data_IF_902802712709
#
_entry.id   IF_902802712709
#
_cell.length_a   1.000
_cell.length_b   1.000
_cell.length_c   1.000
_cell.angle_alpha   90.00
_cell.angle_beta   90.00
_cell.angle_gamma   90.00
#
_symmetry.space_group_name_H-M   'P 1'
#
loop_
_entity.id
_entity.type
_entity.pdbx_description
1 polymer ?
#
# COMPACT_ATOMS: atom_id res chain seq x y z
N UNK A 1 -3.91 -14.22 -15.30
CA UNK A 1 -3.48 -14.68 -13.45
C UNK A 1 -2.58 -13.73 -13.22
N UNK A 2 -2.81 -13.09 -12.12
CA UNK A 2 -1.47 -12.05 -11.84
C UNK A 2 -0.37 -12.84 -10.85
N UNK A 3 1.08 -12.20 -11.11
CA UNK A 3 2.11 -12.91 -10.36
C UNK A 3 2.31 -12.78 -8.59
N UNK A 4 2.77 -13.23 -8.16
CA UNK A 4 3.21 -12.75 -6.88
C UNK A 4 4.31 -12.15 -7.09
N UNK A 5 5.22 -11.96 -7.84
CA UNK A 5 6.48 -11.33 -8.07
C UNK A 5 5.58 -9.58 -8.65
N UNK A 6 4.63 -9.94 -9.31
CA UNK A 6 4.19 -7.99 -9.79
C UNK A 6 3.88 -7.13 -8.79
N UNK A 7 2.71 -8.27 -7.99
CA UNK A 7 2.19 -7.80 -6.87
C UNK A 7 3.40 -7.45 -5.65
N UNK A 8 4.33 -7.55 -5.36
CA UNK A 8 5.67 -8.02 -4.42
C UNK A 8 6.56 -6.44 -5.00
N UNK A 9 6.23 -6.21 -6.81
CA UNK A 9 7.52 -5.48 -7.27
C UNK A 9 6.36 -3.86 -6.99
N UNK A 10 5.27 -4.38 -7.27
CA UNK A 10 4.14 -3.00 -6.92
C UNK A 10 4.36 -2.60 -5.62
N UNK A 11 4.18 -3.17 -4.81
CA UNK A 11 4.19 -2.60 -3.17
C UNK A 11 5.52 -2.42 -3.07
N UNK A 12 6.78 -3.26 -3.40
CA UNK A 12 8.26 -2.38 -3.30
C UNK A 12 8.50 -0.64 -3.66
N UNK A 13 7.50 -0.87 -4.96
CA UNK A 13 7.61 0.43 -5.97
C UNK A 13 7.32 1.72 -5.03
N UNK A 14 5.67 1.48 -4.37
CA UNK A 14 5.09 2.65 -3.65
C UNK A 14 5.34 2.73 -2.37
N UNK A 15 6.20 1.56 -1.46
CA UNK A 15 6.19 1.54 -0.14
C UNK A 15 6.54 2.71 0.20
N UNK A 16 7.80 3.13 -0.33
CA UNK A 16 8.82 4.49 0.36
C UNK A 16 7.80 5.89 0.15
N UNK A 17 7.38 5.88 -0.81
CA UNK A 17 6.71 7.10 -1.46
C UNK A 17 5.04 7.24 -0.14
N UNK A 18 4.85 6.10 -0.02
CA UNK A 18 3.19 5.85 0.60
C UNK A 18 4.03 6.27 2.18
N UNK A 19 4.72 6.06 2.54
CA UNK A 19 5.72 5.92 4.23
C UNK A 19 6.07 7.77 3.87
N UNK A 20 6.54 7.98 2.97
CA UNK A 20 7.21 9.65 3.25
C UNK A 20 5.62 10.57 3.52
N UNK A 21 4.64 10.04 3.06
CA UNK A 21 3.23 10.63 3.03
C UNK A 21 2.34 10.90 3.97
N UNK A 22 2.57 9.12 4.42
CA UNK A 22 1.68 8.98 5.64
C UNK A 22 2.67 9.79 6.70
N UNK A 23 4.25 9.58 7.05
CA UNK A 23 4.50 10.56 7.90
C UNK A 23 4.20 12.08 8.08
N UNK A 24 3.99 12.39 7.16
CA UNK A 24 3.95 13.63 6.57
C UNK A 24 2.31 13.89 7.54
N UNK A 25 1.41 13.14 7.29
CA UNK A 25 0.02 13.68 7.53
C UNK A 25 0.42 12.81 8.99
N UNK A 26 0.79 12.02 9.63
CA UNK A 26 0.22 11.70 11.42
C UNK A 26 1.29 12.41 12.01
N UNK A 27 2.94 12.35 11.39
CA UNK A 27 3.64 12.96 12.07
C UNK A 27 4.69 12.29 13.16
N UNK A 28 4.37 10.75 12.68
CA UNK A 28 5.27 10.09 13.55
C UNK A 28 5.32 8.92 13.01
N UNK A 29 7.02 8.43 12.36
CA UNK A 29 7.60 6.92 12.09
C UNK A 29 6.89 6.19 12.02
N UNK A 30 6.84 5.28 13.27
CA UNK A 30 6.18 3.97 13.78
C UNK A 30 4.75 4.12 13.12
N UNK A 31 3.81 5.05 13.98
CA UNK A 31 2.27 4.76 13.50
C UNK A 31 2.37 4.71 11.75
N UNK A 32 3.33 5.68 11.18
CA UNK A 32 3.50 5.24 9.50
C UNK A 32 3.62 4.58 8.78
N UNK A 33 4.42 3.80 9.64
CA UNK A 33 5.08 2.44 9.16
C UNK A 33 4.00 1.25 9.51
N UNK A 34 3.31 1.15 10.19
CA UNK A 34 2.49 0.38 10.80
C UNK A 34 1.41 0.60 9.92
N UNK A 35 0.41 1.84 9.30
CA UNK A 35 -0.76 2.24 8.21
C UNK A 35 0.14 1.60 7.09
N UNK A 36 1.04 1.83 6.69
CA UNK A 36 1.57 1.21 5.31
C UNK A 36 1.82 -0.14 4.97
N UNK A 37 2.55 -0.61 5.87
CA UNK A 37 2.53 -2.11 5.99
C UNK A 37 0.90 -3.01 6.10
N UNK A 38 0.54 -2.36 7.06
CA UNK A 38 -1.45 -2.83 7.04
C UNK A 38 -2.08 -2.65 5.65
N UNK A 39 -2.00 -1.14 5.03
CA UNK A 39 -2.19 -1.46 3.75
C UNK A 39 -1.80 -1.83 2.77
N UNK A 40 -0.20 -2.95 2.79
CA UNK A 40 -0.01 -3.44 1.99
C UNK A 40 -0.56 -4.88 1.66
N UNK A 41 -0.85 -5.16 3.02
CA UNK A 41 -1.39 -6.55 3.75
C UNK A 41 -3.03 -6.48 3.12
N UNK A 42 -3.29 -5.62 3.52
CA UNK A 42 -4.84 -5.18 2.91
C UNK A 42 -4.89 -5.57 1.61
N UNK A 43 -4.34 -5.12 0.53
CA UNK A 43 -4.48 -4.90 -0.36
C UNK A 43 -4.14 -6.18 -1.03
N UNK A 44 -2.92 -7.00 -0.69
CA UNK A 44 -2.19 -8.30 -0.97
C UNK A 44 -3.77 -8.99 -0.62
N UNK A 45 -3.85 -9.42 0.53
CA UNK A 45 -4.70 -10.24 0.82
C UNK A 45 -6.21 -9.86 0.02
N UNK A 46 -6.88 -9.04 -0.20
CA UNK A 46 -8.46 -8.79 -1.24
C UNK A 46 -8.05 -8.62 -2.57
N UNK A 47 -6.78 -7.88 -2.82
CA UNK A 47 -7.02 -7.31 -4.15
C UNK A 47 -6.04 -7.93 -4.97
N UNK A 48 -5.15 -8.99 -4.59
CA UNK A 48 -4.21 -9.46 -5.60
C UNK A 48 -4.65 -10.43 -7.06
N UNK A 49 -5.80 -10.51 -6.73
CA UNK A 49 -6.31 -10.82 -8.32
C UNK A 49 -6.75 -9.70 -8.79
N UNK A 50 -7.07 -8.39 -8.49
CA UNK A 50 -7.05 -7.75 -9.19
C UNK A 50 -6.18 -7.21 -10.31
N UNK A 51 -6.99 -6.66 -11.61
CA UNK A 51 -6.03 -5.77 -13.04
C UNK A 51 -4.78 -5.33 -12.44
N UNK A 52 -3.62 -5.42 -12.85
CA UNK A 52 -2.06 -4.62 -11.84
C UNK A 52 -2.94 -2.89 -11.85
N UNK A 53 -3.67 -2.62 -12.97
CA UNK A 53 -3.91 -1.20 -13.21
C UNK A 53 -5.08 -0.74 -12.26
N UNK A 54 -5.23 -1.46 -11.11
CA UNK A 54 -6.37 -1.42 -10.51
C UNK A 54 -5.76 -1.18 -8.90
N UNK A 55 -4.10 -1.71 -9.05
CA UNK A 55 -3.90 -1.27 -7.89
C UNK A 55 -3.61 0.09 -6.89
N UNK A 56 -3.01 0.76 -7.94
CA UNK A 56 -2.03 2.07 -7.78
C UNK A 56 -3.64 3.16 -6.94
N UNK A 57 -5.07 2.46 -7.37
CA UNK A 57 -6.10 3.22 -6.97
C UNK A 57 -6.37 2.44 -5.55
N UNK A 58 -6.55 1.51 -5.76
CA UNK A 58 -7.08 0.18 -4.22
C UNK A 58 -5.92 0.63 -3.34
N UNK A 59 -4.94 0.48 -3.45
CA UNK A 59 -3.66 1.24 -2.22
C UNK A 59 -3.95 2.73 -1.46
N UNK A 60 -4.26 3.69 -2.63
CA UNK A 60 -4.60 4.58 -2.61
C UNK A 60 -5.73 4.80 -1.42
N UNK A 61 -6.69 4.65 -1.51
CA UNK A 61 -8.06 4.15 -0.85
C UNK A 61 -8.07 3.60 0.43
N UNK A 62 -7.53 2.44 0.57
CA UNK A 62 -7.07 1.85 1.64
C UNK A 62 -6.20 2.84 2.85
N UNK A 63 -5.38 3.38 2.14
CA UNK A 63 -4.38 4.27 2.79
C UNK A 63 -4.75 5.35 3.26
N UNK A 64 -5.68 6.01 2.67
CA UNK A 64 -6.59 6.92 2.70
C UNK A 64 -7.30 6.71 3.82
N UNK A 65 -8.20 6.18 3.84
CA UNK A 65 -9.04 5.47 5.03
C UNK A 65 -8.32 5.00 5.88
N UNK A 66 -6.70 4.63 6.28
CA UNK A 66 -6.39 4.49 7.15
C UNK A 66 -5.94 5.89 8.16
N UNK A 67 -5.50 6.78 7.53
CA UNK A 67 -5.46 7.58 8.37
C UNK A 67 -6.31 8.61 8.24
#
# INVERSE_FOLDING_TARGET
MVSDKELSDFLKSVEKRAFKRTVYAVRDDEAALDIVQDTMIRLAERYADRPTAEWPMLFQRILTNAT
#
